data_IF_878936182611
#
_entry.id   IF_878936182611
#
_cell.length_a   1.000
_cell.length_b   1.000
_cell.length_c   1.000
_cell.angle_alpha   90.00
_cell.angle_beta   90.00
_cell.angle_gamma   90.00
#
_symmetry.space_group_name_H-M   'P 1'
#
loop_
_entity.id
_entity.type
_entity.pdbx_description
1 polymer ?
#
# COMPACT_ATOMS: atom_id res chain seq x y z
N UNK A 1 2.96 92.02 -3.26
CA UNK A 1 3.28 90.54 -3.27
C UNK A 1 4.50 90.97 -2.53
N UNK A 2 4.53 90.46 -1.32
CA UNK A 2 5.77 90.14 0.00
C UNK A 2 7.07 89.52 -0.73
N UNK A 3 8.22 89.97 -1.18
CA UNK A 3 9.21 88.99 -1.22
C UNK A 3 9.57 87.89 -0.33
N UNK A 4 9.54 88.46 1.03
CA UNK A 4 9.57 87.21 1.89
C UNK A 4 8.81 85.85 2.07
N UNK A 5 7.55 86.21 1.68
CA UNK A 5 6.43 84.87 1.54
C UNK A 5 7.17 83.99 0.41
N UNK A 6 8.18 84.93 -0.58
CA UNK A 6 8.38 83.70 -1.71
C UNK A 6 9.67 83.22 -1.32
N UNK A 7 10.60 83.61 -0.57
CA UNK A 7 11.46 82.96 -0.17
C UNK A 7 11.29 81.88 1.14
N UNK A 8 10.13 82.30 1.89
CA UNK A 8 9.27 81.18 2.99
C UNK A 8 8.97 79.96 1.83
N UNK A 9 8.10 80.58 0.88
CA UNK A 9 7.88 79.47 0.27
C UNK A 9 8.98 78.08 -0.60
N UNK A 10 9.65 78.66 -1.28
CA UNK A 10 11.34 77.75 -1.25
C UNK A 10 11.63 77.43 -0.43
N UNK A 11 11.70 77.61 0.99
CA UNK A 11 12.26 76.90 1.70
C UNK A 11 11.56 75.84 2.41
N UNK A 12 10.19 75.79 2.30
CA UNK A 12 9.15 75.08 2.32
C UNK A 12 9.29 73.95 1.71
N UNK A 13 9.25 74.22 0.46
CA UNK A 13 9.30 73.09 -0.75
C UNK A 13 10.38 72.37 -0.75
N UNK A 14 11.38 73.26 -0.39
CA UNK A 14 12.89 71.98 -0.25
C UNK A 14 12.98 71.49 1.34
N UNK A 15 12.44 71.77 2.26
CA UNK A 15 12.18 71.24 3.82
C UNK A 15 11.03 69.82 3.39
N UNK A 16 10.10 70.24 2.65
CA UNK A 16 8.99 68.91 2.13
C UNK A 16 9.75 67.54 1.34
N UNK A 17 10.25 68.68 0.22
CA UNK A 17 11.28 67.54 -0.97
C UNK A 17 12.15 66.76 -0.21
N UNK A 18 12.98 67.42 0.81
CA UNK A 18 14.17 66.45 1.13
C UNK A 18 13.56 65.73 2.03
N UNK A 19 12.27 66.14 3.52
CA UNK A 19 12.08 65.29 4.18
C UNK A 19 11.21 63.95 3.58
N UNK A 20 10.72 64.44 2.29
CA UNK A 20 10.03 63.50 1.09
C UNK A 20 10.75 62.08 1.23
N UNK A 21 11.69 62.98 0.30
CA UNK A 21 13.58 61.94 0.02
C UNK A 21 14.11 61.11 1.07
N UNK A 22 14.15 61.47 2.30
CA UNK A 22 14.79 60.68 3.44
C UNK A 22 13.67 60.03 3.69
N UNK A 23 12.17 60.09 4.32
CA UNK A 23 11.16 59.32 4.23
C UNK A 23 11.32 57.79 3.49
N UNK A 24 11.48 58.59 2.03
CA UNK A 24 11.10 56.85 1.28
C UNK A 24 11.84 56.75 1.27
N UNK A 25 13.29 56.47 1.59
CA UNK A 25 14.24 55.15 1.81
C UNK A 25 14.16 54.38 2.61
N UNK A 26 13.11 54.16 3.42
CA UNK A 26 12.81 52.94 4.70
C UNK A 26 11.81 52.08 4.39
N UNK A 27 10.77 52.62 3.08
CA UNK A 27 9.76 51.87 2.53
C UNK A 27 10.10 50.54 2.10
N UNK A 28 10.89 49.47 2.18
CA UNK A 28 11.39 48.58 1.24
C UNK A 28 10.11 47.41 1.91
N UNK A 29 9.16 47.37 1.19
CA UNK A 29 8.18 46.33 1.42
C UNK A 29 8.48 45.28 0.61
N UNK A 30 8.30 44.11 1.72
CA UNK A 30 9.11 43.05 1.07
C UNK A 30 8.55 42.18 0.04
N UNK A 31 8.91 42.22 -1.11
CA UNK A 31 8.83 41.62 -2.48
C UNK A 31 7.89 40.53 -2.06
N UNK A 32 6.85 39.96 -2.50
CA UNK A 32 6.34 38.62 -2.42
C UNK A 32 7.23 38.35 -3.52
N UNK A 33 8.01 38.01 -3.43
CA UNK A 33 8.51 37.17 -4.61
C UNK A 33 10.36 36.91 -4.35
N UNK A 34 11.02 36.93 -3.45
CA UNK A 34 12.29 36.18 -3.07
C UNK A 34 12.10 35.06 -2.54
N UNK A 35 12.10 34.42 -4.40
CA UNK A 35 12.31 32.88 -4.41
C UNK A 35 13.94 32.52 -3.90
N UNK A 36 13.54 32.09 -2.41
CA UNK A 36 14.92 31.23 -2.13
C UNK A 36 15.29 29.94 -2.82
N UNK A 37 16.83 30.01 -3.77
CA UNK A 37 16.58 29.05 -4.62
C UNK A 37 16.59 27.51 -3.71
N UNK A 38 15.59 26.78 -2.87
CA UNK A 38 15.36 25.87 -1.70
C UNK A 38 14.50 25.93 -1.46
N UNK A 39 13.81 26.87 -1.04
CA UNK A 39 12.21 26.65 -0.55
C UNK A 39 11.36 25.35 -1.53
N UNK A 40 11.97 24.04 -1.57
CA UNK A 40 10.36 23.16 -1.72
C UNK A 40 9.48 23.02 -1.30
N UNK A 41 8.27 23.97 -1.53
CA UNK A 41 7.18 23.49 -1.27
C UNK A 41 6.24 22.37 -1.85
N UNK A 42 6.26 21.42 -1.23
CA UNK A 42 5.35 19.78 -1.16
C UNK A 42 3.94 20.03 -1.23
N UNK A 43 2.98 19.96 -1.94
CA UNK A 43 1.78 19.98 -1.75
C UNK A 43 0.89 18.56 -1.50
N UNK A 44 1.54 17.61 -1.06
CA UNK A 44 1.25 16.24 -1.02
C UNK A 44 2.12 15.62 0.09
N UNK A 45 1.50 14.68 1.09
CA UNK A 45 2.37 14.09 2.06
C UNK A 45 2.82 12.95 2.34
N UNK A 46 1.47 11.98 1.40
CA UNK A 46 1.76 11.21 1.32
C UNK A 46 1.32 10.10 -0.35
N UNK A 47 1.92 9.49 -0.69
CA UNK A 47 1.05 8.53 -1.52
C UNK A 47 0.92 7.01 -1.83
N UNK A 48 -0.21 7.07 -2.33
CA UNK A 48 -0.77 5.33 -2.62
C UNK A 48 0.41 4.54 -3.82
N UNK A 49 0.96 3.59 -3.43
CA UNK A 49 1.65 2.90 -4.26
C UNK A 49 0.72 1.99 -4.94
N UNK A 50 1.01 1.35 -6.26
CA UNK A 50 0.41 0.43 -6.82
C UNK A 50 0.03 -0.63 -6.07
N UNK A 51 0.72 -1.03 -4.97
CA UNK A 51 0.43 -2.74 -4.31
C UNK A 51 -0.58 -2.12 -3.74
N UNK A 52 -1.18 -1.17 -3.38
CA UNK A 52 -2.08 -0.46 -2.33
C UNK A 52 -1.68 0.48 -1.25
N UNK A 53 0.00 0.25 -0.92
CA UNK A 53 0.43 0.47 0.51
C UNK A 53 0.83 2.22 0.32
N UNK A 54 1.00 2.74 1.26
CA UNK A 54 0.71 4.02 1.40
C UNK A 54 2.68 4.40 1.86
N UNK A 55 3.15 5.52 1.20
CA UNK A 55 4.62 5.57 1.06
C UNK A 55 4.49 7.25 1.55
N UNK A 56 5.67 7.70 2.22
CA UNK A 56 5.83 9.38 2.45
C UNK A 56 6.73 9.90 1.99
N UNK A 57 6.76 11.58 1.47
CA UNK A 57 7.83 11.95 0.97
C UNK A 57 9.18 11.51 1.07
N UNK A 58 10.08 11.98 0.69
CA UNK A 58 11.41 11.42 0.38
C UNK A 58 12.35 12.32 -0.08
N UNK A 59 13.52 12.65 0.38
CA UNK A 59 14.50 13.42 0.22
C UNK A 59 13.93 15.52 -0.08
N UNK A 60 14.90 16.16 -0.33
CA UNK A 60 14.89 17.33 -0.41
C UNK A 60 14.17 18.04 -1.76
N UNK A 61 13.21 16.88 -3.02
CA UNK A 61 12.92 17.54 -3.99
C UNK A 61 11.20 16.97 -4.05
N UNK A 62 10.51 16.36 -2.86
CA UNK A 62 9.36 15.71 -2.90
C UNK A 62 9.45 13.93 -3.41
N UNK A 63 10.55 13.69 -3.32
CA UNK A 63 10.31 12.47 -4.19
C UNK A 63 9.46 11.69 -3.37
N UNK A 64 8.50 10.53 -3.76
CA UNK A 64 8.09 9.60 -3.27
C UNK A 64 8.40 8.17 -3.98
N UNK A 65 9.12 7.44 -3.55
CA UNK A 65 9.87 5.88 -3.56
C UNK A 65 8.85 4.78 -3.30
N UNK A 66 7.96 3.83 -4.25
CA UNK A 66 7.65 2.88 -3.43
C UNK A 66 8.83 1.54 -3.71
N UNK A 67 8.60 1.30 -2.58
CA UNK A 67 9.48 -0.18 -2.16
C UNK A 67 9.51 -1.47 -3.11
N UNK A 68 8.53 -1.56 -4.18
CA UNK A 68 8.02 -2.71 -4.52
C UNK A 68 8.96 -2.40 -6.27
N UNK A 69 9.67 -3.02 -6.48
CA UNK A 69 10.17 -3.83 -7.04
C UNK A 69 8.23 -4.80 -7.60
N UNK A 70 8.09 -5.11 -8.97
CA UNK A 70 6.58 -5.80 -8.91
C UNK A 70 6.70 -6.66 -7.56
N UNK A 71 5.85 -6.92 -6.95
CA UNK A 71 5.56 -8.17 -6.29
C UNK A 71 5.17 -8.92 -7.67
N UNK A 72 5.74 -9.82 -7.68
CA UNK A 72 5.33 -11.04 -9.03
C UNK A 72 4.15 -11.46 -8.99
N UNK A 73 3.06 -11.20 -9.80
CA UNK A 73 1.92 -11.55 -10.22
C UNK A 73 2.06 -13.09 -9.38
N UNK A 74 0.82 -12.82 -8.48
CA UNK A 74 0.81 -14.33 -7.83
C UNK A 74 1.37 -15.46 -8.60
N UNK A 75 2.39 -16.07 -8.30
CA UNK A 75 2.97 -16.63 -9.72
C UNK A 75 2.52 -18.52 -9.36
N UNK A 76 1.41 -18.04 -10.28
CA UNK A 76 0.43 -19.41 -10.92
C UNK A 76 1.52 -20.67 -10.76
N UNK A 77 1.64 -21.59 -9.60
CA UNK A 77 2.28 -22.75 -9.85
C UNK A 77 1.60 -23.52 -10.12
N UNK A 78 2.03 -24.13 -11.31
CA UNK A 78 1.31 -25.59 -11.87
C UNK A 78 1.09 -26.59 -11.25
N UNK A 79 1.14 -26.83 -10.12
CA UNK A 79 1.08 -27.61 -9.21
C UNK A 79 -0.34 -28.08 -8.42
N UNK A 80 -0.51 -28.84 -7.36
CA UNK A 80 -1.47 -29.40 -6.54
C UNK A 80 -1.35 -29.54 -5.51
N UNK A 81 0.09 -29.01 -5.03
CA UNK A 81 0.48 -28.68 -3.70
C UNK A 81 0.67 -26.76 -3.54
N UNK A 82 -0.23 -26.49 -2.50
CA UNK A 82 0.56 -24.97 -2.43
C UNK A 82 0.43 -24.88 -0.93
N UNK A 83 1.17 -23.66 -0.39
CA UNK A 83 1.22 -22.77 0.87
C UNK A 83 0.10 -22.09 1.11
N UNK A 84 0.13 -21.77 2.33
CA UNK A 84 -0.73 -20.57 2.58
C UNK A 84 -0.96 -19.69 1.93
N UNK A 85 -2.16 -18.97 1.28
CA UNK A 85 -1.68 -17.88 0.55
C UNK A 85 -0.95 -17.79 -0.77
N UNK A 86 -1.13 -19.07 -1.47
CA UNK A 86 -0.32 -19.20 -2.33
C UNK A 86 -1.36 -19.83 -3.17
N UNK A 87 -1.46 -18.98 -4.77
CA UNK A 87 -2.31 -19.48 -5.54
C UNK A 87 -1.63 -20.61 -6.49
N UNK A 88 -2.36 -21.60 -6.43
CA UNK A 88 -1.90 -22.62 -7.65
C UNK A 88 -2.66 -23.13 -8.60
N UNK A 89 -2.35 -23.69 -9.77
CA UNK A 89 -3.46 -24.14 -10.88
C UNK A 89 -3.09 -25.73 -11.13
N UNK A 90 -4.15 -26.50 -11.46
CA UNK A 90 -4.03 -28.02 -11.68
C UNK A 90 -5.28 -28.23 -12.62
N UNK A 91 -4.94 -28.89 -14.19
CA UNK A 91 -6.41 -29.48 -14.22
C UNK A 91 -7.68 -28.17 -14.91
N UNK A 92 -6.85 -27.30 -15.12
CA UNK A 92 -7.77 -25.82 -15.90
C UNK A 92 -8.28 -25.40 -14.41
N UNK A 93 -8.26 -25.98 -12.85
CA UNK A 93 -8.50 -25.16 -11.64
C UNK A 93 -7.72 -24.24 -10.95
N UNK A 94 -8.18 -22.91 -10.93
CA UNK A 94 -7.22 -22.38 -9.36
C UNK A 94 -7.44 -22.51 -7.95
N UNK A 95 -6.71 -22.80 -7.23
CA UNK A 95 -7.22 -23.05 -5.77
C UNK A 95 -6.00 -21.87 -5.36
N UNK A 96 -6.24 -21.46 -4.01
CA UNK A 96 -5.54 -20.29 -3.24
C UNK A 96 -5.96 -21.08 -1.57
N UNK A 97 -5.45 -21.49 -1.00
CA UNK A 97 -6.06 -21.72 0.50
C UNK A 97 -5.46 -20.36 1.29
N UNK A 98 -6.78 -20.15 1.60
CA UNK A 98 -6.69 -18.70 2.40
C UNK A 98 -6.31 -18.77 3.83
N UNK A 99 -7.35 -19.38 4.99
CA UNK A 99 -6.72 -19.69 6.19
C UNK A 99 -6.75 -21.26 6.78
N UNK A 100 -6.30 -21.41 7.51
CA UNK A 100 -6.80 -22.59 8.50
C UNK A 100 -7.68 -22.15 9.65
N UNK A 101 -8.95 -22.74 10.01
CA UNK A 101 -9.82 -22.62 10.78
C UNK A 101 -9.39 -23.37 11.68
N UNK A 102 -9.29 -24.50 11.87
CA UNK A 102 -9.38 -25.42 12.99
C UNK A 102 -8.27 -26.13 12.74
N UNK A 103 -6.56 -26.68 13.23
CA UNK A 103 -5.76 -27.19 13.44
C UNK A 103 -5.23 -28.08 14.85
N UNK A 104 -6.00 -29.07 14.65
CA UNK A 104 -5.79 -30.17 16.06
C UNK A 104 -4.68 -31.07 15.73
N UNK A 105 -3.44 -31.28 14.88
CA UNK A 105 -3.42 -32.32 14.32
C UNK A 105 -1.86 -32.95 15.48
N UNK A 106 -1.84 -34.08 15.62
CA UNK A 106 -1.00 -34.58 16.59
C UNK A 106 0.42 -34.54 15.74
N UNK A 107 1.14 -33.89 17.08
CA UNK A 107 2.83 -34.36 16.61
C UNK A 107 2.90 -35.66 16.30
N UNK A 108 4.27 -35.79 15.43
CA UNK A 108 4.97 -37.44 15.65
C UNK A 108 4.90 -38.11 17.13
N UNK A 109 5.21 -37.38 18.24
CA UNK A 109 5.66 -37.46 19.36
C UNK A 109 4.79 -37.56 20.42
N UNK A 110 3.61 -37.52 20.02
CA UNK A 110 2.85 -37.12 20.98
C UNK A 110 1.45 -38.41 20.78
N UNK A 111 1.05 -39.16 22.03
CA UNK A 111 -0.51 -40.15 21.63
C UNK A 111 -1.95 -39.27 21.99
N UNK A 112 -2.39 -38.80 20.98
CA UNK A 112 -3.19 -38.10 20.88
C UNK A 112 -4.03 -39.09 21.54
N UNK A 113 -5.68 -38.68 22.64
CA UNK A 113 -6.44 -39.55 22.05
C UNK A 113 -7.62 -39.38 21.28
N UNK A 114 -7.37 -39.03 20.41
CA UNK A 114 -8.51 -38.36 18.83
C UNK A 114 -7.86 -37.83 18.24
N UNK A 115 -7.90 -38.43 16.75
CA UNK A 115 -7.39 -38.25 15.75
C UNK A 115 -7.87 -36.72 15.39
N UNK A 116 -6.56 -35.55 15.22
CA UNK A 116 -6.27 -34.89 15.11
C UNK A 116 -7.04 -34.40 13.76
N UNK A 117 -6.95 -32.72 13.46
CA UNK A 117 -7.86 -32.48 11.65
C UNK A 117 -7.30 -30.98 11.86
N UNK A 118 -7.25 -30.76 10.60
CA UNK A 118 -7.14 -29.68 9.86
C UNK A 118 -8.49 -28.96 8.79
N UNK A 119 -8.65 -28.16 9.26
CA UNK A 119 -9.66 -27.20 8.67
C UNK A 119 -9.26 -25.94 8.06
N UNK A 120 -9.38 -25.79 6.45
CA UNK A 120 -8.90 -24.63 6.23
C UNK A 120 -10.26 -24.46 5.10
N UNK A 121 -10.00 -23.03 4.74
CA UNK A 121 -11.14 -22.20 3.49
C UNK A 121 -10.27 -22.25 2.23
N UNK A 122 -10.15 -22.21 1.37
CA UNK A 122 -9.52 -22.33 -0.02
C UNK A 122 -10.81 -21.54 -1.08
N UNK A 123 -10.14 -20.31 -1.87
CA UNK A 123 -10.89 -19.68 -3.21
C UNK A 123 -10.75 -20.62 -4.04
N UNK A 124 -11.53 -21.35 -4.44
CA UNK A 124 -11.47 -21.73 -6.14
C UNK A 124 -11.56 -21.02 -7.19
N UNK A 125 -11.11 -21.28 -8.09
CA UNK A 125 -11.44 -20.03 -9.48
C UNK A 125 -11.64 -21.35 -10.87
N UNK A 126 -12.46 -21.24 -11.59
CA UNK A 126 -12.46 -21.57 -12.99
C UNK A 126 -13.29 -20.95 -13.63
N UNK A 127 -13.28 -20.86 -15.20
CA UNK A 127 -14.27 -20.50 -15.87
C UNK A 127 -14.64 -18.94 -15.55
N UNK A 128 -13.85 -18.46 -14.77
CA UNK A 128 -14.72 -17.08 -14.45
C UNK A 128 -15.46 -16.68 -13.31
N UNK A 129 -15.40 -18.31 -12.58
CA UNK A 129 -16.44 -17.86 -11.68
C UNK A 129 -15.63 -18.19 -10.38
N UNK A 130 -15.72 -17.73 -9.09
CA UNK A 130 -15.18 -18.19 -7.98
C UNK A 130 -15.94 -18.58 -6.76
N UNK A 131 -15.30 -19.57 -5.96
CA UNK A 131 -16.19 -20.00 -4.72
C UNK A 131 -14.87 -20.32 -3.00
N UNK A 132 -15.94 -19.74 -2.70
CA UNK A 132 -14.53 -19.76 -1.25
C UNK A 132 -15.11 -21.54 -0.57
N UNK A 133 -14.12 -22.44 -0.56
CA UNK A 133 -14.82 -23.55 0.24
C UNK A 133 -14.35 -24.19 1.37
N UNK A 134 -14.76 -24.71 1.94
CA UNK A 134 -13.95 -25.37 3.29
C UNK A 134 -14.14 -26.84 3.31
N UNK A 135 -12.23 -27.19 3.45
CA UNK A 135 -12.00 -28.52 3.32
C UNK A 135 -11.09 -29.08 4.96
N UNK A 136 -11.86 -30.37 4.96
CA UNK A 136 -11.77 -31.18 6.04
C UNK A 136 -10.70 -32.37 6.01
N UNK A 137 -9.59 -32.39 6.91
CA UNK A 137 -8.68 -33.44 6.09
C UNK A 137 -8.97 -34.70 6.61
N UNK A 138 -10.11 -34.87 8.26
CA UNK A 138 -10.36 -35.75 8.48
C UNK A 138 -11.91 -36.53 7.77
N UNK A 139 -12.68 -35.81 7.16
CA UNK A 139 -13.82 -36.44 6.18
C UNK A 139 -13.71 -36.94 5.36
N UNK A 140 -12.46 -36.63 4.90
CA UNK A 140 -12.15 -36.94 3.23
C UNK A 140 -13.57 -36.12 2.25
N UNK A 141 -13.69 -34.68 2.86
CA UNK A 141 -14.61 -33.83 2.35
C UNK A 141 -14.25 -33.65 1.02
N UNK A 142 -15.26 -33.77 -0.09
CA UNK A 142 -14.86 -33.59 -1.25
C UNK A 142 -15.63 -32.54 -2.21
N UNK A 143 -15.30 -31.50 -1.67
CA UNK A 143 -16.20 -29.78 -2.50
C UNK A 143 -16.57 -30.10 -3.98
N UNK A 144 -17.55 -29.79 -4.84
CA UNK A 144 -17.85 -29.53 -6.37
C UNK A 144 -17.86 -28.63 -6.57
N UNK A 145 -17.11 -28.01 -7.38
CA UNK A 145 -16.87 -26.98 -7.88
C UNK A 145 -16.92 -26.84 -9.50
N UNK A 146 -17.38 -26.56 -10.47
CA UNK A 146 -17.51 -26.24 -11.95
C UNK A 146 -17.25 -27.24 -12.38
N UNK A 147 -17.92 -28.86 -11.97
CA UNK A 147 -18.36 -30.16 -12.94
C UNK A 147 -16.90 -30.97 -11.88
N UNK A 148 -16.24 -30.13 -11.19
CA UNK A 148 -14.92 -30.98 -10.74
C UNK A 148 -15.04 -31.35 -9.10
N UNK A 149 -14.53 -32.38 -8.87
CA UNK A 149 -14.88 -33.07 -7.39
C UNK A 149 -12.98 -32.98 -6.34
N UNK A 150 -13.21 -31.80 -5.81
CA UNK A 150 -11.90 -31.45 -5.01
C UNK A 150 -11.79 -31.91 -3.77
N UNK A 151 -10.51 -32.55 -3.58
CA UNK A 151 -10.57 -33.29 -1.71
C UNK A 151 -9.01 -32.71 -1.61
N UNK A 152 -9.06 -32.63 -0.24
CA UNK A 152 -7.64 -32.01 0.51
C UNK A 152 -6.97 -33.30 0.73
N UNK A 153 -6.29 -33.99 -0.33
CA UNK A 153 -5.28 -35.11 -0.33
C UNK A 153 -4.22 -34.82 1.03
N UNK A 154 -3.59 -34.36 1.25
CA UNK A 154 -2.44 -34.19 2.11
C UNK A 154 -2.25 -32.60 3.39
N UNK A 155 -1.71 -32.83 3.85
CA UNK A 155 -1.34 -31.47 4.70
C UNK A 155 -0.15 -31.39 5.43
N UNK A 156 0.78 -30.74 4.86
CA UNK A 156 2.56 -30.87 5.70
C UNK A 156 2.44 -30.14 6.89
N UNK A 157 3.81 -29.55 7.34
CA UNK A 157 3.65 -29.89 8.69
C UNK A 157 3.10 -28.02 9.25
N UNK A 158 3.04 -28.42 10.50
CA UNK A 158 2.42 -26.67 11.27
C UNK A 158 3.54 -25.46 10.77
N UNK A 159 4.67 -25.34 11.29
CA UNK A 159 4.91 -24.49 10.82
C UNK A 159 5.69 -23.91 9.25
N UNK A 160 4.90 -24.47 8.22
CA UNK A 160 5.08 -24.47 6.17
C UNK A 160 3.91 -25.42 6.47
N UNK A 161 2.56 -25.16 6.43
CA UNK A 161 1.29 -25.39 6.30
C UNK A 161 1.42 -25.16 4.30
N UNK A 162 1.62 -26.47 4.16
CA UNK A 162 1.24 -27.16 2.89
C UNK A 162 0.29 -28.10 2.44
N UNK A 163 -0.70 -27.89 1.45
CA UNK A 163 -1.90 -28.21 1.06
C UNK A 163 -1.88 -29.04 -0.03
N UNK A 164 -2.15 -30.43 -0.26
CA UNK A 164 -1.95 -31.06 -1.76
C UNK A 164 -3.73 -31.68 -1.83
N UNK A 165 -4.34 -30.91 -3.26
CA UNK A 165 -5.37 -31.13 -3.44
C UNK A 165 -5.51 -32.54 -4.68
N UNK A 166 -6.59 -32.97 -4.80
CA UNK A 166 -6.85 -34.04 -5.26
C UNK A 166 -8.29 -33.43 -6.18
N UNK A 167 -8.10 -33.44 -7.83
CA UNK A 167 -9.24 -33.39 -8.85
C UNK A 167 -9.43 -34.62 -9.64
N UNK A 168 -11.22 -35.23 -10.03
CA UNK A 168 -10.89 -35.31 -10.92
C UNK A 168 -11.20 -34.92 -12.26
#
# INVERSE_FOLDING_TARGET
MNKTYLGLGIVAVVAIGLGSYYLGAKNESPKPGAETPGSVVCTADAMQCPDGSYVGRTGPNCQFVCPNTPKPAPVVKASNTAKLGERVSFNGLYITPLKVTEDSRCPADVQCVWAGRVVLSAKLERNGKTQEAIFDSSKQNVVTFEGKSISLSKVGAKENYTFTFSSN
#
